data_IF_764044121568
#
_entry.id   IF_764044121568
#
_cell.length_a   1.000
_cell.length_b   1.000
_cell.length_c   1.000
_cell.angle_alpha   90.00
_cell.angle_beta   90.00
_cell.angle_gamma   90.00
#
_symmetry.space_group_name_H-M   'P 1'
#
loop_
_entity.id
_entity.type
_entity.pdbx_description
1 polymer ?
#
# COMPACT_ATOMS: atom_id res chain seq x y z
N UNK A 1 11.65 22.48 -17.01
CA UNK A 1 13.08 21.92 -17.23
C UNK A 1 12.76 20.83 -15.82
N UNK A 2 13.28 19.51 -16.06
CA UNK A 2 13.26 18.47 -14.94
C UNK A 2 13.70 18.26 -13.72
N UNK A 3 14.04 18.99 -12.65
CA UNK A 3 14.43 19.32 -11.60
C UNK A 3 14.32 17.82 -10.68
N UNK A 4 13.74 16.68 -11.04
CA UNK A 4 13.94 15.78 -10.36
C UNK A 4 15.04 14.88 -11.34
N UNK A 5 15.39 14.62 -12.19
CA UNK A 5 16.33 14.06 -13.12
C UNK A 5 17.47 14.82 -12.50
N UNK A 6 17.58 16.27 -12.43
CA UNK A 6 19.29 16.68 -11.99
C UNK A 6 19.64 16.74 -10.52
N UNK A 7 18.58 16.25 -9.55
CA UNK A 7 18.27 16.09 -8.20
C UNK A 7 19.06 14.83 -8.03
N UNK A 8 18.15 13.76 -9.29
CA UNK A 8 19.01 12.57 -8.44
C UNK A 8 20.53 12.39 -9.27
N UNK A 9 21.37 13.08 -10.10
CA UNK A 9 22.64 13.04 -10.56
C UNK A 9 23.84 13.75 -9.46
N UNK A 10 22.71 14.40 -8.36
CA UNK A 10 24.05 15.22 -7.25
C UNK A 10 24.28 14.29 -6.10
N UNK A 11 23.46 12.84 -5.75
CA UNK A 11 24.16 12.33 -5.02
C UNK A 11 24.90 11.32 -5.34
N UNK A 12 26.19 11.36 -5.08
CA UNK A 12 27.09 10.26 -5.34
C UNK A 12 27.50 9.24 -4.13
N UNK A 13 26.09 9.22 -2.93
CA UNK A 13 26.24 8.43 -2.54
C UNK A 13 24.67 7.60 -1.88
N UNK A 14 24.94 6.65 -1.77
CA UNK A 14 23.53 5.31 -1.82
C UNK A 14 22.88 5.58 -0.86
N UNK A 15 23.28 5.96 0.41
CA UNK A 15 22.84 6.04 1.69
C UNK A 15 21.27 7.69 1.60
N UNK A 16 22.22 8.77 0.84
CA UNK A 16 21.43 10.41 0.66
C UNK A 16 20.51 10.01 -0.47
N UNK A 17 20.40 9.22 -1.76
CA UNK A 17 19.71 8.66 -2.26
C UNK A 17 18.57 7.79 -1.79
N UNK A 18 18.86 6.86 -0.69
CA UNK A 18 17.80 6.48 -0.27
C UNK A 18 16.78 7.36 0.67
N UNK A 19 17.52 8.45 1.20
CA UNK A 19 16.77 9.23 1.68
C UNK A 19 15.88 10.42 1.22
N UNK A 20 16.40 10.82 -0.01
CA UNK A 20 15.74 11.58 -1.08
C UNK A 20 14.50 10.84 -1.57
N UNK A 21 14.61 9.53 -1.69
CA UNK A 21 13.67 8.70 -2.16
C UNK A 21 12.69 8.83 -1.34
N UNK A 22 12.87 8.65 0.17
CA UNK A 22 11.87 8.59 1.39
C UNK A 22 11.02 9.68 1.51
N UNK A 23 11.62 10.73 1.70
CA UNK A 23 11.38 12.35 1.60
C UNK A 23 10.14 12.62 0.32
N UNK A 24 10.69 12.27 -0.93
CA UNK A 24 9.84 11.89 -1.85
C UNK A 24 8.40 11.05 -1.71
N UNK A 25 8.38 10.08 -1.34
CA UNK A 25 7.46 9.35 -0.57
C UNK A 25 6.49 9.86 0.23
N UNK A 26 6.93 10.36 0.89
CA UNK A 26 5.96 11.28 2.07
C UNK A 26 5.51 12.53 1.37
N UNK A 27 5.82 12.77 0.71
CA UNK A 27 4.74 13.99 -0.71
C UNK A 27 3.68 13.44 -1.21
N UNK A 28 4.16 12.06 -1.69
CA UNK A 28 2.72 11.60 -2.50
C UNK A 28 1.82 10.59 -1.70
N UNK A 29 1.10 10.98 -1.74
CA UNK A 29 -0.61 10.58 -1.02
C UNK A 29 -1.10 8.93 -1.85
N UNK A 30 -1.06 7.98 -1.52
CA UNK A 30 -1.88 6.79 -1.97
C UNK A 30 -3.21 7.08 -2.42
N UNK A 31 -3.46 7.41 -3.71
CA UNK A 31 -5.32 7.26 -3.54
C UNK A 31 -5.37 5.60 -3.99
N UNK A 32 -6.58 4.58 -3.10
CA UNK A 32 -7.35 3.90 -3.69
C UNK A 32 -8.23 3.92 -4.72
N UNK A 33 -8.12 3.02 -6.03
CA UNK A 33 -8.55 3.14 -7.29
C UNK A 33 -9.31 1.92 -7.69
N UNK A 34 -10.47 2.16 -7.80
CA UNK A 34 -11.16 1.06 -8.57
C UNK A 34 -11.28 0.60 -9.64
N UNK A 35 -10.28 0.47 -10.37
CA UNK A 35 -9.87 0.41 -11.87
C UNK A 35 -11.00 0.17 -12.87
N UNK A 36 -11.24 -1.34 -12.27
CA UNK A 36 -12.17 -2.34 -13.51
C UNK A 36 -13.73 -1.26 -13.20
N UNK A 37 -14.28 -0.58 -12.15
CA UNK A 37 -15.46 -0.19 -12.07
C UNK A 37 -15.44 0.80 -12.71
N UNK A 38 -14.47 1.94 -12.68
CA UNK A 38 -14.43 3.49 -13.28
C UNK A 38 -14.16 3.14 -15.12
N UNK A 39 -13.73 2.26 -15.38
CA UNK A 39 -13.49 1.51 -17.12
C UNK A 39 -14.64 1.10 -17.42
N UNK A 40 -15.56 0.22 -16.61
CA UNK A 40 -16.59 -0.40 -16.73
C UNK A 40 -17.76 0.85 -17.00
N UNK A 41 -18.15 1.72 -16.17
CA UNK A 41 -18.55 2.77 -15.94
C UNK A 41 -17.80 4.12 -15.99
N UNK A 42 -17.55 5.03 -17.00
CA UNK A 42 -17.15 6.29 -17.44
C UNK A 42 -18.73 7.10 -16.32
N UNK A 43 -17.79 8.39 -15.72
CA UNK A 43 -18.52 9.37 -15.23
C UNK A 43 -19.02 8.96 -13.71
N UNK A 44 -19.02 7.76 -13.24
CA UNK A 44 -19.31 7.04 -11.75
C UNK A 44 -18.36 7.66 -10.87
N UNK A 45 -18.75 7.19 -9.73
CA UNK A 45 -17.99 7.76 -8.27
C UNK A 45 -16.77 7.06 -8.51
N UNK A 46 -16.54 6.02 -8.97
CA UNK A 46 -14.94 5.69 -9.31
C UNK A 46 -14.30 5.94 -10.29
N UNK A 47 -14.34 7.48 -11.04
CA UNK A 47 -13.82 8.11 -11.97
C UNK A 47 -12.71 9.14 -11.14
N UNK A 48 -11.61 8.67 -11.86
CA UNK A 48 -10.71 9.59 -11.11
C UNK A 48 -9.56 10.48 -11.97
N UNK A 49 -10.25 11.74 -11.77
CA UNK A 49 -9.33 12.64 -12.53
C UNK A 49 -7.93 13.35 -11.73
N UNK A 50 -7.44 12.54 -12.66
CA UNK A 50 -5.68 12.58 -13.18
C UNK A 50 -4.69 14.41 -13.21
N UNK A 51 -3.92 14.44 -12.30
CA UNK A 51 -3.48 15.81 -12.54
C UNK A 51 -2.21 15.61 -12.96
N UNK A 52 -1.20 16.75 -13.60
CA UNK A 52 -0.41 16.78 -14.12
C UNK A 52 0.97 16.27 -12.41
N UNK A 53 1.56 15.31 -12.92
CA UNK A 53 2.48 14.98 -11.47
C UNK A 53 2.17 13.29 -10.75
N UNK A 54 1.20 13.12 -11.00
CA UNK A 54 0.31 11.51 -10.51
C UNK A 54 1.02 10.41 -11.23
N UNK A 55 1.29 9.74 -10.76
CA UNK A 55 1.65 8.41 -11.04
C UNK A 55 0.81 7.33 -10.74
N UNK A 56 0.46 6.67 -11.98
CA UNK A 56 -0.18 5.25 -11.98
C UNK A 56 0.81 4.00 -11.68
N UNK A 57 0.64 3.17 -10.69
CA UNK A 57 1.39 1.94 -10.20
C UNK A 57 0.31 0.74 -10.42
N UNK A 58 0.82 0.17 -11.51
CA UNK A 58 0.61 -1.27 -11.61
C UNK A 58 0.95 -2.36 -10.72
N UNK A 59 0.63 -2.89 -10.00
CA UNK A 59 1.45 -3.87 -8.90
C UNK A 59 0.97 -5.11 -10.08
N UNK A 60 2.61 -5.92 -9.26
CA UNK A 60 2.02 -7.45 -9.96
C UNK A 60 1.19 -8.12 -9.00
N UNK A 61 0.31 -9.05 -9.65
CA UNK A 61 -0.13 -10.31 -8.56
C UNK A 61 0.74 -10.58 -7.49
N UNK A 62 -0.19 -10.32 -6.21
CA UNK A 62 0.84 -11.18 -5.04
C UNK A 62 -0.50 -12.48 -4.29
N UNK A 63 0.28 -13.31 -4.41
CA UNK A 63 -0.37 -14.49 -3.72
C UNK A 63 -0.40 -14.62 -2.19
N UNK A 64 -0.39 -13.71 -1.65
CA UNK A 64 0.05 -13.01 0.02
C UNK A 64 -0.52 -12.17 0.42
N UNK A 65 -0.65 -12.30 1.68
CA UNK A 65 -0.97 -11.43 2.52
C UNK A 65 -0.27 -11.11 4.05
N UNK A 66 0.19 -9.88 4.07
CA UNK A 66 1.42 -9.65 4.92
C UNK A 66 0.86 -8.98 6.44
N UNK A 67 1.22 -9.63 6.95
CA UNK A 67 0.97 -8.61 8.40
C UNK A 67 1.79 -7.99 8.66
N UNK A 68 1.53 -6.44 9.44
CA UNK A 68 2.53 -5.51 10.33
C UNK A 68 2.10 -5.65 11.77
N UNK A 69 2.83 -4.81 12.29
CA UNK A 69 2.92 -4.73 13.74
C UNK A 69 1.01 -4.39 14.35
N UNK A 70 1.37 -4.73 15.80
CA UNK A 70 0.35 -5.43 16.65
C UNK A 70 -0.31 -7.00 16.88
N UNK A 71 0.88 -7.74 16.23
CA UNK A 71 1.09 -8.96 15.93
C UNK A 71 2.12 -9.63 16.56
N UNK A 72 1.98 -11.11 17.43
CA UNK A 72 3.24 -11.18 17.64
C UNK A 72 4.47 -11.89 16.69
N UNK A 73 4.09 -12.09 15.61
CA UNK A 73 4.88 -12.52 14.21
C UNK A 73 4.27 -12.11 13.16
N UNK A 74 4.92 -11.04 12.54
CA UNK A 74 4.83 -9.97 11.85
C UNK A 74 5.55 -11.10 10.47
N UNK A 75 4.30 -11.40 9.63
CA UNK A 75 4.82 -12.39 8.32
C UNK A 75 3.86 -12.35 7.23
N UNK A 76 4.45 -13.15 5.97
CA UNK A 76 3.76 -13.31 5.00
C UNK A 76 2.66 -14.29 5.09
N UNK A 77 1.82 -14.67 4.28
CA UNK A 77 0.70 -15.27 4.80
C UNK A 77 0.10 -15.69 3.65
N UNK A 78 0.58 -17.68 3.13
CA UNK A 78 -0.43 -17.33 1.49
C UNK A 78 -1.98 -17.48 1.42
N UNK A 79 -1.91 -16.60 0.21
CA UNK A 79 -3.56 -16.36 0.22
C UNK A 79 -4.18 -17.57 -0.56
N UNK A 80 -5.22 -17.54 0.39
CA UNK A 80 -6.21 -18.82 -0.15
C UNK A 80 -7.99 -18.51 0.03
N UNK A 81 -8.59 -18.89 -1.15
CA UNK A 81 -9.76 -18.49 -1.04
C UNK A 81 -10.36 -18.72 -0.20
N UNK A 82 -11.60 -17.68 0.68
CA UNK A 82 -11.89 -17.77 1.96
C UNK A 82 -10.91 -17.53 2.90
N UNK A 83 -9.51 -17.16 2.84
CA UNK A 83 -9.00 -16.81 3.77
C UNK A 83 -9.36 -15.06 4.86
N UNK A 84 -10.02 -15.67 6.04
CA UNK A 84 -10.07 -14.42 6.74
C UNK A 84 -9.32 -13.62 7.81
N UNK A 85 -9.39 -12.48 8.02
CA UNK A 85 -8.72 -11.79 8.81
C UNK A 85 -8.33 -12.08 9.94
N UNK A 86 -9.24 -13.14 10.63
CA UNK A 86 -8.94 -13.20 12.55
C UNK A 86 -8.18 -14.95 12.28
N UNK A 87 -8.66 -15.79 10.68
CA UNK A 87 -6.93 -16.63 10.77
C UNK A 87 -6.01 -16.03 10.57
N UNK A 88 -5.66 -14.98 9.53
CA UNK A 88 -4.34 -13.81 9.21
C UNK A 88 -3.66 -13.83 10.84
N UNK A 89 -3.87 -13.21 11.66
CA UNK A 89 -4.42 -12.54 13.07
C UNK A 89 -3.75 -14.20 13.58
N UNK A 90 -4.47 -14.91 14.14
CA UNK A 90 -4.13 -16.36 14.30
C UNK A 90 -2.48 -16.93 13.73
N UNK A 91 -2.58 -16.81 12.48
CA UNK A 91 -1.16 -17.48 12.23
C UNK A 91 0.04 -17.15 12.27
N UNK A 92 -0.68 -15.60 12.79
CA UNK A 92 0.82 -14.57 13.43
C UNK A 92 0.74 -14.41 14.41
N UNK A 93 0.65 -15.61 15.01
CA UNK A 93 0.76 -16.11 17.07
C UNK A 93 -0.49 -15.29 17.78
N UNK A 94 -1.78 -14.76 17.00
CA UNK A 94 -2.19 -13.32 17.68
C UNK A 94 -1.79 -12.14 18.00
N UNK A 95 -3.27 -11.12 18.68
CA UNK A 95 -2.52 -9.73 18.78
C UNK A 95 -2.02 -9.70 19.90
N UNK A 96 -0.80 -8.63 19.87
CA UNK A 96 -0.01 -8.12 20.85
C UNK A 96 -1.02 -7.91 22.58
N UNK A 97 -0.37 -8.03 23.66
CA UNK A 97 -1.29 -7.28 24.29
C UNK A 97 -1.28 -5.52 24.14
N UNK A 98 -0.57 -5.11 24.09
CA UNK A 98 -0.89 -3.70 23.35
C UNK A 98 -1.97 -3.20 21.90
N UNK A 99 -1.61 -4.46 21.25
CA UNK A 99 -2.47 -4.69 19.68
C UNK A 99 -4.19 -4.14 19.73
N UNK A 100 -4.78 -3.35 19.23
CA UNK A 100 -5.98 -2.89 19.09
C UNK A 100 -6.55 -3.42 18.25
N UNK A 101 -6.87 -4.90 18.54
CA UNK A 101 -7.92 -5.44 17.54
C UNK A 101 -9.14 -4.56 17.04
N UNK A 102 -9.83 -4.02 17.98
CA UNK A 102 -10.60 -3.10 17.42
C UNK A 102 -10.42 -1.86 16.07
N UNK A 103 -9.27 -1.73 15.98
CA UNK A 103 -9.04 -1.19 15.05
C UNK A 103 -7.58 -1.42 13.77
N UNK A 104 -7.93 -2.61 13.71
CA UNK A 104 -6.87 -3.55 12.85
C UNK A 104 -7.81 -3.17 11.03
N UNK A 105 -7.18 -3.06 10.04
CA UNK A 105 -7.40 -2.34 9.27
C UNK A 105 -6.83 -3.69 8.17
N UNK A 106 -7.65 -3.56 6.94
CA UNK A 106 -6.50 -3.99 5.67
C UNK A 106 -6.82 -3.50 4.43
N UNK A 107 -5.24 -3.23 3.57
CA UNK A 107 -4.91 -2.17 2.58
C UNK A 107 -4.84 -3.29 1.62
N UNK A 108 -5.81 -2.99 0.76
CA UNK A 108 -6.11 -3.70 -0.40
C UNK A 108 -4.76 -3.42 -1.78
N UNK A 109 -4.50 -4.38 -2.45
CA UNK A 109 -3.47 -4.12 -3.87
C UNK A 109 -3.97 -2.81 -4.28
N UNK A 110 -5.15 -2.04 -4.30
CA UNK A 110 -5.83 -1.34 -5.29
C UNK A 110 -5.90 -0.12 -4.57
N UNK A 111 -5.44 -0.40 -3.20
CA UNK A 111 -4.53 1.18 -2.28
C UNK A 111 -6.08 1.66 -1.35
N UNK A 112 -7.49 1.06 -1.32
CA UNK A 112 -8.23 0.63 -0.44
C UNK A 112 -7.64 0.41 1.02
N UNK A 113 -8.49 0.87 1.79
CA UNK A 113 -8.20 0.69 3.18
C UNK A 113 -10.08 0.24 4.09
N UNK A 114 -9.82 -0.72 4.47
CA UNK A 114 -11.32 -1.84 5.17
C UNK A 114 -10.60 -1.85 6.65
N UNK A 115 -11.31 -1.34 7.46
CA UNK A 115 -11.55 -1.81 8.81
C UNK A 115 -12.59 -3.07 9.16
N UNK A 116 -11.88 -3.58 9.74
CA UNK A 116 -12.70 -5.23 10.01
C UNK A 116 -13.23 -5.74 11.22
#
# INVERSE_FOLDING_TARGET
KNKIATLKATFSDTVKAKQADSTLRDDLKIVGIRLQEALDRPGSVYDVVLQEGDILKVPKEVQTVQTFSGVYFPKKIVYRSGLTVKQVIRESGGVLPEGQKRKAYVVYPNGEVKST
#
